data_IF_667172677293
#
_entry.id   IF_667172677293
#
_cell.length_a   1.000
_cell.length_b   1.000
_cell.length_c   1.000
_cell.angle_alpha   90.00
_cell.angle_beta   90.00
_cell.angle_gamma   90.00
#
_symmetry.space_group_name_H-M   'P 1'
#
loop_
_entity.id
_entity.type
_entity.pdbx_description
1 polymer ?
#
# COMPACT_ATOMS: atom_id res chain seq x y z
N UNK A 1 -19.59 1.16 -0.65
CA UNK A 1 -20.02 1.35 0.53
C UNK A 1 -19.38 -0.01 1.31
N UNK A 2 -18.74 -0.06 2.49
CA UNK A 2 -18.03 -0.98 3.30
C UNK A 2 -18.33 -2.24 3.30
N UNK A 3 -19.65 -2.29 3.70
CA UNK A 3 -21.10 -3.89 3.58
C UNK A 3 -20.80 -3.95 1.83
N UNK A 4 -20.77 -3.83 0.84
CA UNK A 4 -20.49 -4.54 -0.20
C UNK A 4 -18.90 -5.27 0.00
N UNK A 5 -18.11 -4.39 0.37
CA UNK A 5 -16.84 -4.11 0.78
C UNK A 5 -16.11 -5.84 1.67
N UNK A 6 -17.07 -5.86 2.60
CA UNK A 6 -17.40 -6.74 3.26
C UNK A 6 -17.50 -8.08 3.18
N UNK A 7 -18.70 -7.74 2.60
CA UNK A 7 -19.12 -9.29 1.24
C UNK A 7 -18.53 -10.02 0.35
N UNK A 8 -18.15 -8.92 -0.21
CA UNK A 8 -16.70 -9.76 -1.02
C UNK A 8 -15.45 -10.28 -0.69
N UNK A 9 -15.13 -9.38 0.49
CA UNK A 9 -13.92 -10.30 1.47
C UNK A 9 -14.52 -11.72 1.67
N UNK A 10 -15.99 -11.62 2.04
CA UNK A 10 -16.26 -12.20 2.66
C UNK A 10 -16.69 -13.93 1.66
N UNK A 11 -16.99 -13.72 0.54
CA UNK A 11 -16.77 -14.56 -0.94
C UNK A 11 -15.32 -15.19 -1.31
N UNK A 12 -14.77 -13.87 -1.26
CA UNK A 12 -13.20 -14.33 -1.75
C UNK A 12 -12.79 -15.70 -0.95
N UNK A 13 -13.36 -15.34 0.49
CA UNK A 13 -12.94 -16.89 1.54
C UNK A 13 -13.58 -17.45 1.11
N UNK A 14 -14.60 -17.69 0.83
CA UNK A 14 -15.39 -18.87 0.27
C UNK A 14 -14.97 -20.00 -1.04
N UNK A 15 -13.37 -19.18 -1.22
CA UNK A 15 -13.19 -19.57 -2.70
C UNK A 15 -12.42 -20.64 -2.19
N UNK A 16 -12.61 -22.31 -3.01
CA UNK A 16 -12.07 -23.23 -2.44
C UNK A 16 -10.38 -23.62 -3.08
N UNK A 17 -10.30 -22.28 -3.66
CA UNK A 17 -8.62 -21.92 -4.60
C UNK A 17 -7.50 -21.50 -3.59
N UNK A 18 -6.72 -21.28 -3.47
CA UNK A 18 -5.30 -20.85 -3.39
C UNK A 18 -5.19 -19.42 -3.86
N UNK A 19 -5.96 -18.52 -3.25
CA UNK A 19 -5.30 -17.02 -3.99
C UNK A 19 -3.92 -16.55 -4.08
N UNK A 20 -3.66 -16.68 -5.45
CA UNK A 20 -2.41 -16.36 -5.65
C UNK A 20 -2.07 -15.06 -5.60
N UNK A 21 -1.81 -13.75 -4.48
CA UNK A 21 -1.50 -12.79 -4.99
C UNK A 21 -2.03 -11.63 -3.46
N UNK A 22 -1.89 -10.89 -3.37
CA UNK A 22 -2.89 -9.69 -2.05
C UNK A 22 -4.50 -8.86 -2.63
N UNK A 23 -4.93 -8.84 -1.41
CA UNK A 23 -5.99 -8.39 -1.88
C UNK A 23 -5.91 -6.62 -1.18
N UNK A 24 -6.46 -5.98 -1.88
CA UNK A 24 -6.26 -4.46 -1.85
C UNK A 24 -8.38 -3.84 -1.64
N UNK A 25 -8.27 -3.42 -0.82
CA UNK A 25 -9.53 -3.22 -0.67
C UNK A 25 -10.02 -1.55 -0.31
N UNK A 26 -10.59 -0.88 -1.12
CA UNK A 26 -10.94 0.80 -1.11
C UNK A 26 -11.92 0.47 0.45
N UNK A 27 -11.84 1.62 0.60
CA UNK A 27 -12.62 1.45 2.27
C UNK A 27 -12.88 3.31 2.14
N UNK A 28 -14.67 3.43 2.73
CA UNK A 28 -15.06 4.73 2.91
C UNK A 28 -14.93 5.49 4.40
N UNK A 29 -15.36 4.17 5.52
CA UNK A 29 -15.08 4.95 7.09
C UNK A 29 -14.06 3.59 7.57
N UNK A 30 -13.11 4.74 8.43
CA UNK A 30 -12.07 4.06 9.39
C UNK A 30 -12.60 2.72 10.50
N UNK A 31 -14.16 3.03 10.34
CA UNK A 31 -14.61 2.26 11.94
C UNK A 31 -14.97 1.01 11.35
N UNK A 32 -15.38 0.84 9.93
CA UNK A 32 -15.51 -0.35 9.13
C UNK A 32 -14.52 -1.14 9.03
N UNK A 33 -13.39 -0.82 8.96
CA UNK A 33 -11.82 -1.49 8.90
C UNK A 33 -11.62 -2.90 9.51
N UNK A 34 -11.88 -3.15 11.31
CA UNK A 34 -11.58 -3.61 12.06
C UNK A 34 -12.66 -4.77 11.75
N UNK A 35 -13.96 -4.61 11.60
CA UNK A 35 -14.95 -5.42 10.96
C UNK A 35 -14.64 -6.05 9.61
N UNK A 36 -13.74 -5.52 8.54
CA UNK A 36 -13.39 -6.36 7.37
C UNK A 36 -12.55 -6.81 7.73
N UNK A 37 -11.51 -6.61 8.55
CA UNK A 37 -10.02 -6.77 9.19
C UNK A 37 -10.87 -8.52 9.57
N UNK A 38 -11.70 -8.55 10.66
CA UNK A 38 -11.93 -9.63 11.44
C UNK A 38 -12.08 -10.88 10.57
N UNK A 39 -13.44 -10.66 9.12
CA UNK A 39 -14.17 -11.43 8.72
C UNK A 39 -13.11 -12.08 7.30
N UNK A 40 -11.88 -11.30 7.45
CA UNK A 40 -10.58 -11.70 6.56
C UNK A 40 -9.62 -12.26 7.53
N UNK A 41 -9.63 -12.47 8.51
CA UNK A 41 -8.62 -12.96 9.52
C UNK A 41 -8.29 -14.31 8.84
N UNK A 42 -8.94 -15.13 8.60
CA UNK A 42 -9.30 -17.01 8.12
C UNK A 42 -8.86 -16.68 6.61
N UNK A 43 -8.21 -15.65 5.58
CA UNK A 43 -7.71 -15.69 4.98
C UNK A 43 -6.13 -16.81 5.20
N UNK A 44 -5.69 -16.51 5.97
CA UNK A 44 -4.33 -17.24 6.81
C UNK A 44 -4.58 -18.56 6.98
N UNK A 45 -4.51 -19.39 5.45
CA UNK A 45 -3.24 -20.46 6.34
C UNK A 45 -2.10 -20.66 6.78
N UNK A 46 -1.96 -21.36 8.12
CA UNK A 46 -1.20 -21.56 8.87
C UNK A 46 -0.31 -22.14 8.33
N UNK A 47 0.96 -21.46 8.13
CA UNK A 47 2.17 -21.61 7.39
C UNK A 47 2.94 -20.88 6.51
N UNK A 48 1.52 -19.61 6.06
CA UNK A 48 2.39 -18.77 4.66
C UNK A 48 1.93 -17.42 5.60
N UNK A 49 3.25 -16.64 4.71
CA UNK A 49 3.10 -14.98 5.36
C UNK A 49 1.49 -14.33 5.22
N UNK A 50 0.84 -14.04 6.17
CA UNK A 50 -0.11 -13.21 6.42
C UNK A 50 -0.83 -12.72 5.69
N UNK A 51 -1.35 -13.57 4.62
CA UNK A 51 -2.52 -12.39 3.66
C UNK A 51 -3.46 -11.30 4.43
N UNK A 52 -3.22 -10.72 4.75
CA UNK A 52 -3.76 -9.76 5.05
C UNK A 52 -4.46 -8.74 4.04
N UNK A 53 -5.60 -7.94 3.79
CA UNK A 53 -5.92 -7.50 3.20
C UNK A 53 -5.50 -5.90 3.56
N UNK A 54 -5.33 -5.58 2.66
CA UNK A 54 -4.38 -3.80 2.46
C UNK A 54 -5.62 -3.02 2.89
N UNK A 55 -6.06 -2.65 3.37
CA UNK A 55 -7.14 -1.79 3.62
C UNK A 55 -6.96 0.29 3.17
N UNK A 56 -7.75 0.66 2.27
CA UNK A 56 -7.00 1.94 2.04
C UNK A 56 -8.59 2.76 1.65
N UNK A 57 -8.27 3.64 2.76
CA UNK A 57 -9.31 4.59 3.16
C UNK A 57 -8.91 6.16 2.43
N UNK A 58 -9.62 6.06 1.42
CA UNK A 58 -9.28 7.28 -0.26
C UNK A 58 -9.12 8.75 0.58
N UNK A 59 -10.34 9.03 1.63
CA UNK A 59 -10.42 9.95 2.09
C UNK A 59 -9.89 10.78 3.19
N UNK A 60 -9.20 9.75 4.01
CA UNK A 60 -8.06 10.36 4.83
C UNK A 60 -6.60 10.44 4.24
N UNK A 61 -6.37 9.90 3.03
CA UNK A 61 -5.11 9.83 1.82
C UNK A 61 -5.24 11.06 1.30
N UNK A 62 -6.30 11.60 1.19
CA UNK A 62 -6.95 13.27 0.35
C UNK A 62 -6.51 14.01 0.70
N UNK A 63 -7.74 13.87 2.37
CA UNK A 63 -7.42 15.21 3.50
C UNK A 63 -5.77 15.14 3.64
N UNK A 64 -4.58 14.13 3.77
CA UNK A 64 -3.54 14.59 3.98
C UNK A 64 -2.94 15.52 3.09
N UNK A 65 -3.03 14.53 1.96
CA UNK A 65 -3.17 15.49 0.56
C UNK A 65 -2.97 17.06 0.31
N UNK A 66 -4.38 17.17 0.79
CA UNK A 66 -4.93 18.45 0.98
C UNK A 66 -4.09 19.55 1.73
N UNK A 67 -4.04 18.91 3.06
CA UNK A 67 -3.16 19.68 4.20
C UNK A 67 -2.12 20.17 3.96
N UNK A 68 -1.14 18.73 3.25
CA UNK A 68 0.09 18.86 3.04
C UNK A 68 0.11 20.48 1.91
N UNK A 69 -0.70 20.29 0.96
CA UNK A 69 -0.73 21.29 0.07
C UNK A 69 -1.44 22.51 0.46
N UNK A 70 -2.06 23.11 1.14
CA UNK A 70 -2.24 24.04 1.99
C UNK A 70 -0.80 24.59 2.58
N UNK A 71 -0.05 24.01 3.33
CA UNK A 71 1.14 24.32 3.39
C UNK A 71 2.30 24.60 2.53
N UNK A 72 2.17 23.85 1.21
CA UNK A 72 3.29 24.03 0.34
C UNK A 72 2.51 23.33 -0.64
N UNK A 73 2.27 24.54 -1.31
CA UNK A 73 1.27 24.90 -2.96
C UNK A 73 1.71 23.77 -3.95
N UNK A 74 3.13 23.47 -4.02
CA UNK A 74 4.26 22.80 -5.34
C UNK A 74 3.91 21.42 -4.72
N UNK A 75 3.37 20.93 -3.60
CA UNK A 75 3.47 19.52 -3.55
C UNK A 75 2.01 18.71 -4.30
N UNK A 76 1.29 19.40 -4.44
CA UNK A 76 -0.22 19.31 -5.43
C UNK A 76 0.37 18.62 -6.87
N UNK A 77 1.44 19.13 -7.45
CA UNK A 77 2.30 18.74 -8.79
C UNK A 77 2.97 17.62 -8.33
N UNK A 78 3.92 17.65 -7.18
CA UNK A 78 4.45 15.98 -6.82
C UNK A 78 3.97 14.68 -6.61
N UNK A 79 2.55 15.20 -5.67
CA UNK A 79 1.43 13.98 -5.48
C UNK A 79 1.20 13.19 -6.89
N UNK A 80 0.28 14.76 -7.98
CA UNK A 80 0.27 14.00 -8.90
C UNK A 80 0.87 13.31 -9.65
N UNK A 81 2.19 13.27 -9.61
CA UNK A 81 2.99 12.73 -10.48
C UNK A 81 3.70 11.45 -9.88
N UNK A 82 3.88 11.33 -8.45
CA UNK A 82 3.76 10.04 -7.63
C UNK A 82 3.23 9.07 -7.33
N UNK A 83 1.79 9.56 -7.69
CA UNK A 83 0.38 8.66 -7.69
C UNK A 83 -0.25 8.43 -8.78
N UNK A 84 0.32 8.98 -9.95
CA UNK A 84 0.18 8.16 -11.22
C UNK A 84 1.65 6.74 -11.80
N UNK A 85 1.24 6.57 -12.68
CA UNK A 85 2.43 5.94 -13.52
C UNK A 85 3.18 6.34 -15.08
N UNK A 86 2.64 7.62 -15.11
CA UNK A 86 3.42 8.19 -15.99
C UNK A 86 5.24 8.94 -16.02
N UNK A 87 5.29 8.82 -14.66
CA UNK A 87 6.74 9.46 -14.25
C UNK A 87 7.61 8.63 -13.42
N UNK A 88 8.30 9.08 -12.18
CA UNK A 88 8.83 8.58 -11.81
C UNK A 88 7.81 7.45 -10.54
N UNK A 89 8.15 6.13 -10.19
CA UNK A 89 7.28 5.75 -8.82
C UNK A 89 8.41 5.46 -7.94
N UNK A 90 7.74 4.75 -6.96
CA UNK A 90 7.82 4.36 -5.53
C UNK A 90 8.42 2.55 -5.99
N UNK A 91 9.44 2.12 -6.23
CA UNK A 91 9.92 0.88 -6.02
C UNK A 91 10.45 0.23 -5.13
N UNK A 92 9.94 -0.77 -4.87
CA UNK A 92 10.95 -2.03 -3.48
C UNK A 92 11.42 -2.98 -4.56
N UNK A 93 12.90 -3.44 -4.34
CA UNK A 93 13.38 -4.77 -4.51
C UNK A 93 14.68 -4.85 -3.96
N UNK A 94 15.08 -5.94 -3.66
CA UNK A 94 16.54 -6.52 -2.91
C UNK A 94 17.39 -6.82 -4.20
N UNK A 95 18.27 -5.99 -3.06
CA UNK A 95 19.99 -5.76 -3.53
C UNK A 95 20.55 -6.70 -2.84
N UNK A 96 21.55 -7.27 -3.18
CA UNK A 96 22.31 -8.00 -2.39
C UNK A 96 23.65 -7.49 -1.99
N UNK A 97 23.88 -7.00 -3.60
CA UNK A 97 24.91 -6.12 -3.75
C UNK A 97 25.64 -5.22 -2.53
N UNK A 98 24.15 -4.17 -1.93
CA UNK A 98 24.32 -3.27 -1.09
C UNK A 98 24.35 -3.68 0.43
N UNK A 99 23.97 -5.07 1.38
CA UNK A 99 24.24 -5.57 2.36
C UNK A 99 25.64 -4.97 3.06
N UNK A 100 26.39 -4.80 2.78
CA UNK A 100 27.33 -3.76 3.37
C UNK A 100 27.42 -2.74 2.77
N UNK A 101 26.53 -1.62 2.53
CA UNK A 101 26.64 -0.35 2.29
C UNK A 101 25.77 0.49 3.15
N UNK A 102 26.25 1.19 3.73
CA UNK A 102 25.29 2.39 4.55
C UNK A 102 24.67 3.10 3.73
N UNK A 103 23.39 3.41 4.35
CA UNK A 103 22.17 4.44 3.46
C UNK A 103 22.84 5.62 3.38
N UNK A 104 23.31 5.93 3.65
CA UNK A 104 24.51 7.02 3.33
C UNK A 104 25.34 7.09 1.87
N UNK A 105 25.57 5.82 1.69
CA UNK A 105 26.84 5.73 0.69
C UNK A 105 25.71 5.21 -0.64
N UNK A 106 24.52 4.43 -0.17
CA UNK A 106 23.31 4.17 -1.02
C UNK A 106 22.58 4.69 -1.88
N UNK A 107 22.77 6.50 -1.20
CA UNK A 107 22.00 7.45 -1.79
C UNK A 107 22.73 7.96 -3.17
N UNK A 108 24.08 7.59 -3.35
CA UNK A 108 24.63 8.13 -4.41
C UNK A 108 25.34 6.79 -6.20
N UNK A 109 24.73 5.46 -5.16
CA UNK A 109 24.86 4.18 -5.68
C UNK A 109 24.06 4.08 -7.23
N UNK A 110 23.07 4.68 -7.27
CA UNK A 110 21.78 4.52 -8.49
C UNK A 110 22.17 5.74 -9.15
N UNK A 111 22.54 5.73 -10.37
CA UNK A 111 22.26 6.99 -11.34
C UNK A 111 21.12 7.29 -11.84
N UNK A 112 20.16 6.34 -11.52
CA UNK A 112 18.49 6.66 -12.40
C UNK A 112 17.02 6.79 -11.27
N UNK A 113 17.70 6.51 -9.98
CA UNK A 113 16.92 6.22 -9.04
C UNK A 113 17.32 6.97 -7.70
N UNK A 114 16.60 7.31 -7.17
CA UNK A 114 16.56 8.25 -5.28
C UNK A 114 16.34 7.33 -4.31
N UNK A 115 17.33 6.95 -3.25
CA UNK A 115 16.97 6.10 -2.60
C UNK A 115 16.36 6.51 -1.21
N UNK A 116 15.45 6.31 -0.90
CA UNK A 116 14.28 7.14 0.22
C UNK A 116 14.12 6.29 1.78
N UNK A 117 14.29 5.09 1.40
CA UNK A 117 14.60 3.95 2.65
C UNK A 117 15.38 2.89 2.59
N UNK A 118 14.90 1.59 3.40
CA UNK A 118 14.89 0.63 3.85
C UNK A 118 14.10 -0.34 4.21
#
# INVERSE_FOLDING_TARGET
SDAQITRSLLSLRGLDQDLNGHIVAEMDDEDAVPVAKMVSQAFIKKGEDEKTPQFIIIRDVVNRIMVQSLYEPGLTRVWTSLLGFDDCEIYLKKWDQLDQHTFSSVQTMFNDAVSIGV
#
